data_IF_009359502835
#
_entry.id   IF_009359502835
#
_cell.length_a   1.000
_cell.length_b   1.000
_cell.length_c   1.000
_cell.angle_alpha   90.00
_cell.angle_beta   90.00
_cell.angle_gamma   90.00
#
_symmetry.space_group_name_H-M   'P 1'
#
loop_
_entity.id
_entity.type
_entity.pdbx_description
1 polymer ?
#
# COMPACT_ATOMS: atom_id res chain seq x y z
N UNK A 1 25.48 -0.51 9.70
CA UNK A 1 24.07 0.31 9.85
C UNK A 1 23.65 1.35 8.45
N UNK A 2 23.94 1.75 7.68
CA UNK A 2 23.95 2.59 6.72
C UNK A 2 23.75 1.76 5.77
N UNK A 3 24.16 0.61 5.08
CA UNK A 3 23.56 -0.37 4.30
C UNK A 3 21.96 -0.57 4.22
N UNK A 4 21.35 -0.96 5.59
CA UNK A 4 20.21 -1.26 6.23
C UNK A 4 19.21 0.08 5.29
N UNK A 5 19.97 1.46 6.41
CA UNK A 5 18.99 2.71 6.24
C UNK A 5 18.64 2.79 5.06
N UNK A 6 19.64 2.82 3.80
CA UNK A 6 19.58 3.24 2.20
C UNK A 6 18.58 2.29 1.81
N UNK A 7 18.55 1.01 2.11
CA UNK A 7 17.75 0.03 1.19
C UNK A 7 16.33 0.61 1.78
N UNK A 8 16.12 0.71 2.76
CA UNK A 8 14.54 1.24 2.97
C UNK A 8 14.25 2.94 2.68
N UNK A 9 15.34 3.43 2.29
CA UNK A 9 15.02 4.65 2.15
C UNK A 9 15.13 4.94 0.56
N UNK A 10 15.36 4.32 -0.16
CA UNK A 10 15.45 3.82 -1.81
C UNK A 10 14.50 3.26 -2.02
N UNK A 11 13.96 2.52 -1.60
CA UNK A 11 12.09 1.83 -1.61
C UNK A 11 11.40 2.58 -1.27
N UNK A 12 11.22 3.01 -0.13
CA UNK A 12 10.53 4.12 0.22
C UNK A 12 10.12 5.89 -0.56
N UNK A 13 11.18 6.21 -1.01
CA UNK A 13 10.95 7.10 -2.25
C UNK A 13 10.23 6.25 -3.39
N UNK A 14 10.46 5.49 -3.76
CA UNK A 14 10.07 4.96 -5.07
C UNK A 14 8.29 4.33 -4.64
N UNK A 15 8.34 3.69 -3.41
CA UNK A 15 6.69 3.01 -3.16
C UNK A 15 5.86 5.01 -3.04
N UNK A 16 6.65 5.17 -2.31
CA UNK A 16 5.63 6.90 -2.26
C UNK A 16 5.59 7.33 -3.74
N UNK A 17 6.22 7.82 -4.43
CA UNK A 17 6.39 8.46 -5.74
C UNK A 17 4.96 7.74 -6.61
N UNK A 18 5.30 6.41 -6.36
CA UNK A 18 4.23 5.29 -6.65
C UNK A 18 2.52 5.81 -6.34
N UNK A 19 2.57 5.54 -5.49
CA UNK A 19 1.27 5.65 -4.81
C UNK A 19 0.75 6.98 -4.57
N UNK A 20 2.05 8.10 -4.99
CA UNK A 20 1.05 9.99 -5.24
C UNK A 20 0.91 9.61 -7.01
N UNK A 21 1.73 9.14 -7.48
CA UNK A 21 1.06 9.33 -8.71
C UNK A 21 -0.33 8.51 -9.35
N UNK A 22 -0.25 7.09 -9.09
CA UNK A 22 -1.85 6.54 -8.99
C UNK A 22 -2.73 7.30 -7.86
N UNK A 23 -2.53 7.60 -7.21
CA UNK A 23 -3.70 8.69 -6.39
C UNK A 23 -4.24 9.90 -7.24
N UNK A 24 -3.49 10.53 -7.39
CA UNK A 24 -3.27 11.21 -8.95
C UNK A 24 -3.95 11.32 -10.23
N UNK A 25 -3.81 9.62 -10.51
CA UNK A 25 -4.80 9.40 -11.73
C UNK A 25 -5.79 9.00 -11.56
N UNK A 26 -6.28 7.93 -10.40
CA UNK A 26 -7.20 7.14 -10.35
C UNK A 26 -8.06 7.37 -9.01
N UNK A 27 -7.32 8.41 -8.19
CA UNK A 27 -8.40 8.32 -7.19
C UNK A 27 -9.89 9.15 -7.43
N UNK A 28 -9.76 10.30 -8.48
CA UNK A 28 -10.91 11.08 -8.68
C UNK A 28 -11.53 10.71 -9.69
N UNK A 29 -11.36 9.41 -10.31
CA UNK A 29 -12.23 8.26 -11.32
C UNK A 29 -13.25 8.22 -10.73
N UNK A 30 -13.30 7.55 -9.33
CA UNK A 30 -14.89 7.14 -8.20
C UNK A 30 -14.32 7.41 -6.93
N UNK A 31 -14.63 8.89 -6.55
CA UNK A 31 -14.67 9.21 -5.47
C UNK A 31 -14.80 8.15 -3.66
N UNK A 32 -16.14 8.10 -4.03
CA UNK A 32 -16.77 7.76 -3.10
C UNK A 32 -15.68 5.82 -2.74
N UNK A 33 -14.71 5.51 -3.28
CA UNK A 33 -13.80 4.62 -3.12
C UNK A 33 -12.68 4.41 -3.78
N UNK A 34 -11.76 5.29 -3.63
CA UNK A 34 -10.61 6.06 -4.49
C UNK A 34 -9.73 4.68 -4.62
N UNK A 35 -10.13 4.68 -6.22
CA UNK A 35 -9.31 3.66 -7.00
C UNK A 35 -7.56 3.39 -6.81
N UNK A 36 -7.09 4.68 -6.78
CA UNK A 36 -5.58 4.79 -6.41
C UNK A 36 -4.93 4.04 -5.08
N UNK A 37 -6.12 4.41 -3.98
CA UNK A 37 -5.78 4.21 -2.92
C UNK A 37 -5.72 2.54 -3.10
N UNK A 38 -6.67 1.94 -3.24
CA UNK A 38 -6.78 0.53 -3.11
C UNK A 38 -6.44 0.09 -4.23
N UNK A 39 -5.64 0.30 -5.55
CA UNK A 39 -4.75 -0.50 -6.23
C UNK A 39 -3.06 -0.33 -6.01
N UNK A 40 -2.65 0.74 -5.06
CA UNK A 40 -1.46 0.75 -3.97
C UNK A 40 -1.35 -0.20 -3.39
N UNK A 41 -2.83 -0.51 -2.22
CA UNK A 41 -2.69 -1.46 -0.91
C UNK A 41 -2.91 -3.15 -1.63
N UNK A 42 -3.48 -3.33 -2.69
CA UNK A 42 -3.54 -4.45 -3.07
C UNK A 42 -2.26 -4.99 -4.10
N UNK A 43 -1.72 -4.04 -5.09
CA UNK A 43 -0.20 -4.44 -5.13
C UNK A 43 0.67 -4.88 -4.32
N UNK A 44 1.06 -3.51 -3.03
CA UNK A 44 1.83 -3.72 -2.19
C UNK A 44 1.51 -5.28 -1.33
N UNK A 45 -0.10 -5.71 -0.99
CA UNK A 45 -0.81 -6.93 -0.55
C UNK A 45 0.21 -8.47 -0.83
N UNK A 46 -0.03 -8.19 -2.78
CA UNK A 46 0.30 -8.97 -3.57
C UNK A 46 2.00 -9.48 -3.25
N UNK A 47 2.73 -7.86 -3.38
CA UNK A 47 4.08 -7.92 -2.95
C UNK A 47 4.72 -8.74 -2.16
N UNK A 48 3.98 -8.03 -1.34
CA UNK A 48 4.46 -8.75 -0.12
C UNK A 48 4.55 -10.19 0.33
N UNK A 49 3.05 -10.76 -0.08
CA UNK A 49 2.82 -11.90 0.27
C UNK A 49 3.65 -13.06 -0.74
N UNK A 50 4.23 -12.16 -2.31
CA UNK A 50 5.05 -12.95 -2.62
C UNK A 50 6.86 -12.86 -2.07
N UNK A 51 6.96 -11.76 -1.52
CA UNK A 51 8.22 -11.47 -1.15
C UNK A 51 8.52 -12.38 -0.20
N UNK A 52 7.82 -12.46 0.88
CA UNK A 52 7.73 -13.52 2.47
C UNK A 52 8.12 -14.42 1.71
N UNK A 53 7.59 -15.29 0.62
CA UNK A 53 7.44 -16.64 0.53
C UNK A 53 8.90 -16.44 -0.09
N UNK A 54 9.16 -15.89 -1.44
CA UNK A 54 10.68 -15.50 -1.98
C UNK A 54 12.05 -15.81 -1.11
N UNK A 55 12.14 -14.65 0.04
CA UNK A 55 12.91 -14.16 0.81
C UNK A 55 13.23 -15.36 1.76
N UNK A 56 11.75 -16.39 2.02
CA UNK A 56 12.40 -17.53 3.19
C UNK A 56 13.33 -18.69 2.35
N UNK A 57 13.51 -18.78 1.36
CA UNK A 57 14.20 -19.84 0.50
C UNK A 57 15.56 -19.25 0.13
N UNK A 58 15.61 -17.87 -0.17
CA UNK A 58 17.22 -17.08 -0.83
C UNK A 58 18.01 -17.05 0.26
N UNK A 59 19.19 -17.00 -1.12
CA UNK A 59 20.51 -16.57 -0.14
C UNK A 59 20.97 -15.02 -0.20
N UNK A 60 19.57 -14.69 -0.75
CA UNK A 60 20.25 -12.78 -1.29
C UNK A 60 20.45 -11.97 0.28
N UNK A 61 21.28 -11.09 -0.03
CA UNK A 61 21.13 -10.39 1.59
C UNK A 61 20.00 -9.56 2.26
N UNK A 62 19.92 -9.86 3.20
CA UNK A 62 18.71 -8.84 4.12
C UNK A 62 18.71 -7.83 3.69
N UNK A 63 19.55 -6.50 2.90
CA UNK A 63 19.70 -5.49 2.45
C UNK A 63 17.78 -5.48 1.33
N UNK A 64 17.93 -6.69 0.68
CA UNK A 64 16.87 -6.64 -0.51
C UNK A 64 15.74 -6.85 0.23
N UNK A 65 15.37 -7.67 1.36
CA UNK A 65 14.28 -7.45 1.99
C UNK A 65 13.71 -6.69 2.86
N UNK A 66 14.87 -5.73 3.02
CA UNK A 66 14.37 -4.55 3.61
C UNK A 66 13.47 -3.57 2.80
N UNK A 67 14.47 -3.21 1.42
CA UNK A 67 14.18 -2.62 0.16
C UNK A 67 12.74 -2.81 0.23
N UNK A 68 12.45 -4.16 -0.38
CA UNK A 68 11.47 -4.67 -0.83
C UNK A 68 9.53 -4.16 0.19
N UNK A 69 10.41 -4.84 1.14
CA UNK A 69 9.21 -5.17 2.26
C UNK A 69 9.00 -4.06 3.23
N UNK A 70 9.81 -3.15 3.77
CA UNK A 70 9.71 -2.29 4.85
C UNK A 70 9.92 -1.02 4.06
N UNK A 71 10.71 -1.19 2.85
CA UNK A 71 10.42 0.22 2.07
C UNK A 71 10.01 0.18 1.05
N UNK A 72 9.58 -0.34 -0.50
CA UNK A 72 8.90 -0.08 -1.21
C UNK A 72 7.40 -0.50 -0.47
N UNK A 73 7.12 -1.62 -0.28
CA UNK A 73 5.73 -2.05 0.24
C UNK A 73 5.20 -1.18 1.32
N UNK A 74 6.12 -0.68 2.01
CA UNK A 74 5.97 -0.24 3.61
C UNK A 74 5.38 1.51 3.00
N UNK A 75 5.58 2.47 1.89
CA UNK A 75 5.64 3.68 1.63
C UNK A 75 4.47 2.97 0.30
N UNK A 76 4.49 2.14 -0.14
CA UNK A 76 3.58 2.02 -1.75
C UNK A 76 2.20 2.15 -0.74
N UNK A 77 2.20 1.01 0.48
CA UNK A 77 0.85 0.44 1.11
C UNK A 77 0.26 2.12 1.75
N UNK A 78 -0.43 2.41 2.19
CA UNK A 78 -0.92 3.34 3.33
C UNK A 78 -2.79 2.76 3.93
N UNK A 79 -1.98 2.76 5.11
CA UNK A 79 -3.62 2.66 6.30
C UNK A 79 -4.16 4.22 6.80
N UNK A 80 -3.23 5.44 6.60
CA UNK A 80 -3.47 6.24 7.11
C UNK A 80 -4.38 7.09 5.88
N UNK A 81 -4.15 7.47 4.78
CA UNK A 81 -5.16 7.65 3.73
C UNK A 81 -6.43 7.04 3.56
N UNK A 82 -6.39 5.91 3.84
CA UNK A 82 -7.75 4.88 4.07
C UNK A 82 -8.26 5.23 5.10
N UNK A 83 -7.92 5.31 6.10
CA UNK A 83 -8.63 5.57 7.17
C UNK A 83 -9.31 7.19 7.08
N UNK A 84 -8.41 8.17 6.72
CA UNK A 84 -9.34 9.55 6.15
C UNK A 84 -9.93 9.44 5.21
N UNK A 85 -10.06 8.46 3.85
CA UNK A 85 -11.50 8.50 3.34
C UNK A 85 -12.24 7.72 3.56
N UNK A 86 -11.97 6.49 4.51
CA UNK A 86 -13.46 6.40 5.29
C UNK A 86 -14.07 6.97 6.27
N UNK A 87 -13.29 8.17 7.03
CA UNK A 87 -13.67 8.76 8.32
C UNK A 87 -14.51 9.99 7.44
N UNK A 88 -14.40 10.43 6.12
CA UNK A 88 -15.02 11.09 4.86
C UNK A 88 -16.35 10.46 4.90
N UNK A 89 -16.34 9.38 4.79
CA UNK A 89 -17.80 8.88 4.29
C UNK A 89 -18.44 8.60 5.54
N UNK A 90 -18.09 8.48 6.49
CA UNK A 90 -19.13 8.59 7.56
C UNK A 90 -19.38 10.00 8.49
N UNK A 91 -18.46 10.54 8.20
CA UNK A 91 -18.59 12.03 8.18
C UNK A 91 -20.05 12.77 7.40
N UNK A 92 -19.65 12.28 5.84
CA UNK A 92 -21.00 12.55 5.02
C UNK A 92 -22.35 11.63 4.53
N UNK A 93 -22.32 10.55 5.99
CA UNK A 93 -23.80 9.78 5.89
C UNK A 93 -23.13 8.88 4.95
N UNK A 94 -22.88 8.31 4.39
CA UNK A 94 -22.83 7.34 3.24
C UNK A 94 -21.74 6.05 3.73
N UNK A 95 -22.72 5.69 5.08
CA UNK A 95 -22.27 4.28 5.14
C UNK A 95 -22.37 2.98 4.40
N UNK A 96 -22.79 3.36 3.32
CA UNK A 96 -22.79 1.54 2.35
C UNK A 96 -21.49 1.64 1.69
N UNK A 97 -20.84 2.80 1.54
CA UNK A 97 -19.94 3.35 0.65
C UNK A 97 -18.75 2.73 1.48
N UNK A 98 -18.63 3.35 3.25
CA UNK A 98 -17.78 3.41 3.85
C UNK A 98 -17.38 1.30 4.10
N UNK A 99 -18.27 0.58 4.44
CA UNK A 99 -18.83 -0.19 5.04
C UNK A 99 -18.13 -1.07 3.47
N UNK A 100 -18.36 -0.73 2.22
CA UNK A 100 -17.74 -1.34 1.05
C UNK A 100 -16.15 -0.96 0.66
N UNK A 101 -15.90 -0.17 1.02
CA UNK A 101 -14.37 0.19 0.78
C UNK A 101 -13.32 -0.47 1.93
N UNK A 102 -14.13 -0.61 3.38
CA UNK A 102 -13.44 -1.22 4.38
C UNK A 102 -13.28 -2.36 3.91
N UNK A 103 -14.00 -3.13 3.42
CA UNK A 103 -14.51 -4.73 3.21
C UNK A 103 -13.42 -4.77 1.61
N UNK A 104 -13.27 -3.91 0.67
CA UNK A 104 -12.29 -3.92 -0.47
C UNK A 104 -11.18 -4.09 0.14
N UNK A 105 -10.55 -2.75 1.10
CA UNK A 105 -9.40 -2.92 1.73
C UNK A 105 -8.52 -4.23 2.14
N UNK A 106 -9.32 -4.47 3.33
CA UNK A 106 -9.26 -5.64 3.99
C UNK A 106 -9.16 -6.72 3.43
N UNK A 107 -10.31 -7.30 2.48
CA UNK A 107 -10.54 -8.54 1.92
C UNK A 107 -9.38 -8.97 0.73
N UNK A 108 -9.63 -7.55 0.18
CA UNK A 108 -8.58 -7.42 -1.15
C UNK A 108 -7.26 -7.82 -1.17
N UNK A 109 -6.76 -6.89 -0.04
CA UNK A 109 -5.64 -7.34 0.41
C UNK A 109 -4.73 -8.67 0.95
N UNK A 110 -5.39 -9.86 1.14
CA UNK A 110 -5.22 -10.37 2.47
C UNK A 110 -5.24 -11.99 1.38
N UNK A 111 -6.67 -11.47 -0.06
CA UNK A 111 -6.86 -12.46 -1.36
C UNK A 111 -5.50 -12.44 -1.94
#
# INVERSE_FOLDING_TARGET
>A
MYYPLLSIALGSVLGAWLRWFLGLKLNPIFPNIPLGTVTVNFVGGFIIGFAISYFSQSSLSPNYKLFVITGFCGALTTFSTFSAEIITLLQSGKLGYACAAILIHVLGSLL
#
